data_IF_639138849412
#
_entry.id   IF_639138849412
#
_cell.length_a   1.000
_cell.length_b   1.000
_cell.length_c   1.000
_cell.angle_alpha   90.00
_cell.angle_beta   90.00
_cell.angle_gamma   90.00
#
_symmetry.space_group_name_H-M   'P 1'
#
loop_
_entity.id
_entity.type
_entity.pdbx_description
1 polymer ?
#
# COMPACT_ATOMS: atom_id res chain seq x y z
N UNK A 1 -28.03 6.61 -16.63
CA UNK A 1 -26.54 6.79 -17.04
C UNK A 1 -25.85 5.43 -16.18
N UNK A 2 -26.27 4.68 -14.81
CA UNK A 2 -25.51 3.90 -14.13
C UNK A 2 -25.89 2.59 -15.07
N UNK A 3 -27.13 2.29 -15.83
CA UNK A 3 -27.48 0.85 -16.33
C UNK A 3 -26.66 0.63 -18.00
N UNK A 4 -25.84 1.92 -18.55
CA UNK A 4 -25.30 1.66 -19.11
C UNK A 4 -23.90 1.33 -19.61
N UNK A 5 -23.11 2.04 -18.45
CA UNK A 5 -21.89 1.35 -18.12
C UNK A 5 -21.60 0.20 -17.68
N UNK A 6 -22.31 -0.20 -17.04
CA UNK A 6 -22.20 -1.94 -16.50
C UNK A 6 -22.81 -3.01 -17.97
N UNK A 7 -23.08 -2.25 -18.81
CA UNK A 7 -23.68 -3.36 -20.14
C UNK A 7 -22.69 -3.12 -20.91
N UNK A 8 -21.88 -1.86 -20.85
CA UNK A 8 -20.78 -2.11 -21.70
C UNK A 8 -19.52 -2.51 -21.27
N UNK A 9 -19.39 -2.83 -20.21
CA UNK A 9 -18.50 -3.47 -19.68
C UNK A 9 -18.75 -5.28 -20.07
N UNK A 10 -20.36 -5.45 -19.61
CA UNK A 10 -20.51 -6.75 -19.43
C UNK A 10 -20.43 -7.38 -21.28
N UNK A 11 -20.79 -6.51 -22.04
CA UNK A 11 -20.79 -6.48 -23.78
C UNK A 11 -19.64 -6.88 -24.40
N UNK A 12 -18.83 -5.82 -23.61
CA UNK A 12 -17.05 -6.39 -23.87
C UNK A 12 -16.40 -7.66 -23.39
N UNK A 13 -16.91 -8.32 -22.11
CA UNK A 13 -16.67 -9.76 -21.79
C UNK A 13 -17.24 -10.40 -22.40
N UNK A 14 -18.49 -10.55 -23.23
CA UNK A 14 -19.12 -11.02 -23.78
C UNK A 14 -18.79 -11.15 -25.39
N UNK A 15 -18.49 -10.45 -25.94
CA UNK A 15 -17.77 -10.25 -27.42
C UNK A 15 -16.57 -10.85 -27.49
N UNK A 16 -15.80 -11.58 -26.69
CA UNK A 16 -14.30 -12.07 -26.71
C UNK A 16 -14.52 -13.96 -26.45
N UNK A 17 -15.87 -14.16 -26.29
CA UNK A 17 -16.14 -15.40 -26.27
C UNK A 17 -16.66 -16.85 -27.08
N UNK A 18 -16.21 -16.38 -28.21
CA UNK A 18 -16.48 -17.27 -29.35
C UNK A 18 -14.95 -16.98 -30.39
N UNK A 19 -13.51 -17.70 -29.83
CA UNK A 19 -12.79 -18.09 -30.88
C UNK A 19 -11.64 -18.73 -30.28
N UNK A 20 -10.78 -19.72 -30.19
CA UNK A 20 -9.27 -20.37 -30.36
C UNK A 20 -9.02 -21.29 -29.29
N UNK A 21 -9.53 -22.21 -29.40
CA UNK A 21 -8.85 -23.56 -29.50
C UNK A 21 -6.97 -23.30 -30.20
N UNK A 22 -5.99 -22.25 -29.51
CA UNK A 22 -4.83 -22.72 -30.33
C UNK A 22 -3.63 -23.27 -29.24
N UNK A 23 -2.98 -23.59 -30.23
CA UNK A 23 -1.62 -24.61 -30.26
C UNK A 23 -1.59 -24.12 -28.52
N UNK A 24 -0.91 -25.30 -28.09
CA UNK A 24 -0.31 -25.00 -26.72
C UNK A 24 1.23 -24.22 -26.21
N UNK A 25 1.76 -24.21 -27.82
CA UNK A 25 3.32 -23.65 -27.44
C UNK A 25 3.18 -22.68 -27.21
N UNK A 26 3.85 -22.10 -25.59
CA UNK A 26 4.56 -21.15 -25.34
C UNK A 26 5.27 -20.26 -26.34
N UNK A 27 5.10 -19.00 -26.47
CA UNK A 27 6.28 -17.83 -27.24
C UNK A 27 6.98 -17.77 -26.87
N UNK A 28 8.52 -17.92 -26.93
CA UNK A 28 9.44 -17.61 -26.19
C UNK A 28 9.71 -16.25 -27.20
N UNK A 29 10.02 -15.51 -26.08
CA UNK A 29 10.53 -14.16 -26.37
C UNK A 29 12.26 -14.14 -25.78
N UNK A 30 12.84 -13.57 -26.83
CA UNK A 30 14.47 -13.16 -27.58
C UNK A 30 14.51 -12.11 -27.20
N UNK A 31 15.81 -11.39 -26.83
CA UNK A 31 16.35 -9.86 -27.07
C UNK A 31 15.35 -8.63 -26.10
N UNK A 32 15.22 -7.69 -26.51
CA UNK A 32 14.94 -6.59 -25.70
C UNK A 32 13.37 -6.27 -25.94
N UNK A 33 12.17 -6.23 -25.09
CA UNK A 33 11.01 -6.46 -25.53
C UNK A 33 10.23 -4.81 -24.52
N UNK A 34 9.57 -4.33 -25.41
CA UNK A 34 8.93 -3.02 -24.81
C UNK A 34 7.58 -3.14 -24.65
N UNK A 35 7.44 -3.37 -23.31
CA UNK A 35 5.33 -2.94 -23.00
C UNK A 35 5.08 -1.24 -22.77
N UNK A 36 4.18 -1.03 -23.51
CA UNK A 36 4.01 0.50 -23.16
C UNK A 36 2.41 0.24 -22.43
N UNK A 37 1.93 0.30 -21.73
CA UNK A 37 0.35 0.02 -21.00
C UNK A 37 0.00 1.56 -20.28
N UNK A 38 -1.51 2.01 -21.03
CA UNK A 38 -2.13 3.34 -19.83
C UNK A 38 -2.52 2.22 -18.71
N UNK A 39 -2.11 2.85 -17.64
CA UNK A 39 -2.71 2.90 -16.15
C UNK A 39 -3.69 3.08 -15.47
N UNK A 40 -4.93 2.72 -14.94
CA UNK A 40 -6.13 3.28 -14.34
C UNK A 40 -6.14 2.41 -13.35
N UNK A 41 -6.45 3.48 -11.83
CA UNK A 41 -6.70 2.55 -10.53
C UNK A 41 -7.82 3.45 -10.26
N UNK A 42 -8.23 2.77 -9.27
CA UNK A 42 -8.97 3.89 -8.20
C UNK A 42 -8.57 3.19 -6.46
N UNK A 43 -8.39 3.91 -5.72
CA UNK A 43 -8.32 3.77 -4.66
C UNK A 43 -9.25 5.30 -3.20
N UNK A 44 -9.78 5.05 -2.18
CA UNK A 44 -10.47 5.90 -2.01
C UNK A 44 -9.66 6.90 -1.08
N UNK A 45 -8.29 6.98 -1.08
CA UNK A 45 -6.95 7.83 0.28
C UNK A 45 -7.11 9.18 -1.86
N UNK A 46 -6.34 8.53 -2.87
CA UNK A 46 -5.78 9.26 -3.83
C UNK A 46 -7.15 9.77 -5.03
N UNK A 47 -8.04 8.49 -4.53
CA UNK A 47 -9.08 8.90 -5.64
C UNK A 47 -8.52 7.88 -7.04
N UNK A 48 -9.54 8.50 -8.00
CA UNK A 48 -9.31 8.15 -10.10
C UNK A 48 -7.44 8.29 -9.87
N UNK A 49 -7.03 7.22 -10.60
CA UNK A 49 -5.72 7.46 -11.04
C UNK A 49 -5.57 7.29 -12.55
N UNK A 50 -5.24 8.03 -13.32
CA UNK A 50 -4.52 8.04 -15.00
C UNK A 50 -3.16 7.91 -14.65
N UNK A 51 -2.53 6.94 -16.05
CA UNK A 51 -0.95 7.13 -15.55
C UNK A 51 -0.47 6.42 -17.54
N UNK A 52 0.98 6.24 -16.95
CA UNK A 52 1.20 4.84 -18.12
C UNK A 52 2.22 4.24 -17.40
N UNK A 53 2.29 2.73 -17.57
CA UNK A 53 3.81 2.35 -16.97
C UNK A 53 4.10 1.77 -18.67
N UNK A 54 5.44 1.99 -18.23
CA UNK A 54 6.65 0.95 -19.23
C UNK A 54 7.13 0.03 -18.48
N UNK A 55 7.24 -1.12 -18.91
CA UNK A 55 8.00 -1.78 -18.89
C UNK A 55 9.18 -2.27 -20.06
N UNK A 56 10.82 -2.71 -19.93
CA UNK A 56 11.55 -3.05 -20.78
C UNK A 56 12.39 -4.41 -20.50
N UNK A 57 12.22 -5.46 -20.74
CA UNK A 57 12.82 -6.27 -20.52
C UNK A 57 13.52 -7.27 -21.18
N UNK A 58 15.08 -7.67 -20.76
CA UNK A 58 15.87 -8.25 -21.79
C UNK A 58 15.16 -10.09 -21.31
N UNK A 59 15.50 -10.61 -22.37
CA UNK A 59 15.27 -12.32 -22.53
C UNK A 59 16.22 -12.74 -22.97
N UNK A 60 17.35 -11.67 -23.32
CA UNK A 60 18.85 -13.01 -23.75
C UNK A 60 18.27 -13.17 -25.08
N UNK A 61 19.07 -14.47 -25.08
CA UNK A 61 18.78 -15.64 -26.09
C UNK A 61 17.83 -16.00 -26.44
N UNK A 62 16.41 -15.97 -25.02
CA UNK A 62 15.25 -16.77 -24.81
C UNK A 62 15.63 -17.61 -23.85
N UNK A 63 16.24 -18.11 -24.02
CA UNK A 63 16.70 -19.67 -22.91
C UNK A 63 16.04 -18.94 -21.53
N UNK A 64 15.85 -18.29 -20.96
CA UNK A 64 15.99 -17.54 -19.69
C UNK A 64 14.13 -17.40 -19.33
N UNK A 65 13.89 -17.36 -20.76
CA UNK A 65 11.94 -17.09 -20.64
C UNK A 65 11.07 -18.19 -20.05
N UNK A 66 10.16 -17.87 -19.45
CA UNK A 66 9.12 -16.83 -19.20
C UNK A 66 10.24 -15.41 -18.07
N UNK A 67 11.22 -16.04 -17.43
CA UNK A 67 12.03 -15.33 -16.58
C UNK A 67 12.80 -13.99 -17.60
N UNK A 68 13.42 -13.07 -16.93
CA UNK A 68 14.31 -12.00 -17.55
C UNK A 68 15.88 -12.11 -17.37
N UNK A 69 16.63 -11.71 -17.98
CA UNK A 69 18.43 -11.09 -17.46
C UNK A 69 18.19 -9.77 -16.61
N UNK A 70 17.30 -8.68 -17.62
CA UNK A 70 17.11 -7.60 -16.68
C UNK A 70 15.71 -7.02 -17.08
N UNK A 71 15.01 -6.18 -16.39
CA UNK A 71 13.80 -5.62 -15.87
C UNK A 71 13.77 -4.35 -15.55
N UNK A 72 13.02 -3.07 -16.35
CA UNK A 72 13.46 -1.91 -16.14
C UNK A 72 11.43 -1.58 -16.23
N UNK A 73 10.94 -0.91 -15.44
CA UNK A 73 9.66 -0.61 -15.00
C UNK A 73 9.58 1.33 -14.95
N UNK A 74 8.65 1.80 -15.56
CA UNK A 74 8.56 3.58 -15.41
C UNK A 74 7.46 3.48 -15.29
N UNK A 75 6.82 3.92 -14.10
CA UNK A 75 5.26 4.16 -14.09
C UNK A 75 5.43 5.83 -13.70
N UNK A 76 4.23 6.46 -14.34
CA UNK A 76 3.85 7.98 -13.79
C UNK A 76 2.71 8.12 -13.88
N UNK A 77 1.74 8.69 -12.49
CA UNK A 77 0.57 8.89 -12.29
C UNK A 77 0.06 9.81 -12.09
N UNK A 78 -0.78 10.84 -12.22
CA UNK A 78 -1.96 11.43 -11.51
C UNK A 78 -3.14 11.18 -11.11
N UNK A 79 -3.51 11.37 -9.59
CA UNK A 79 -4.71 11.32 -8.92
C UNK A 79 -5.48 12.43 -9.15
N UNK A 80 -7.07 11.81 -9.22
CA UNK A 80 -7.93 12.83 -8.90
C UNK A 80 -8.07 14.02 -7.66
N UNK A 81 -7.49 13.47 -6.88
CA UNK A 81 -7.52 13.65 -5.41
C UNK A 81 -5.88 15.36 -5.62
N UNK A 82 -5.56 15.56 -6.66
CA UNK A 82 -4.37 16.02 -6.42
C UNK A 82 -2.74 15.26 -7.17
N UNK A 83 -2.58 14.26 -6.12
CA UNK A 83 -1.48 13.42 -6.32
C UNK A 83 -0.93 13.42 -7.21
N UNK A 84 0.31 13.63 -7.39
CA UNK A 84 1.50 12.97 -8.58
C UNK A 84 2.70 12.33 -8.37
N UNK A 85 2.88 11.27 -8.88
CA UNK A 85 3.77 9.73 -8.92
C UNK A 85 4.58 9.59 -9.30
N UNK A 86 5.69 9.47 -9.52
CA UNK A 86 6.65 8.85 -10.25
C UNK A 86 7.34 7.72 -9.96
N UNK A 87 7.75 6.54 -10.22
CA UNK A 87 8.35 5.24 -9.79
C UNK A 87 9.30 4.70 -11.09
N UNK A 88 10.57 4.39 -10.92
CA UNK A 88 11.44 3.80 -11.29
C UNK A 88 12.01 2.60 -10.86
N UNK A 89 11.99 1.14 -11.01
CA UNK A 89 12.35 -0.03 -10.76
C UNK A 89 13.34 -0.58 -11.70
N UNK A 90 14.15 -1.20 -11.69
CA UNK A 90 15.06 -1.96 -12.03
C UNK A 90 14.72 -3.59 -11.36
N UNK A 91 15.25 -4.63 -11.67
CA UNK A 91 15.57 -5.74 -11.14
C UNK A 91 16.16 -6.70 -12.11
N UNK A 92 17.57 -7.16 -11.64
CA UNK A 92 18.16 -8.74 -12.47
C UNK A 92 18.38 -9.22 -11.47
N UNK A 93 18.69 -10.53 -12.21
CA UNK A 93 19.29 -11.57 -11.45
C UNK A 93 21.09 -11.97 -12.32
N UNK A 94 20.82 -11.02 -13.12
CA UNK A 94 22.24 -10.79 -14.10
C UNK A 94 23.61 -10.03 -14.16
N UNK A 95 22.92 -8.90 -13.21
CA UNK A 95 23.43 -8.15 -13.01
C UNK A 95 25.24 -8.30 -12.28
N UNK A 96 24.77 -8.90 -11.28
CA UNK A 96 25.92 -9.82 -11.10
C UNK A 96 26.14 -11.33 -10.64
N UNK A 97 26.97 -11.44 -11.05
CA UNK A 97 26.58 -13.45 -10.96
C UNK A 97 26.15 -14.30 -10.04
N UNK A 98 24.88 -14.81 -9.79
CA UNK A 98 24.88 -15.43 -8.49
C UNK A 98 23.77 -14.41 -7.45
N UNK A 99 23.58 -13.29 -7.92
CA UNK A 99 23.00 -12.30 -7.07
C UNK A 99 21.79 -11.88 -7.43
N UNK A 100 21.21 -11.15 -7.45
CA UNK A 100 19.53 -10.38 -7.73
C UNK A 100 20.12 -8.86 -6.94
N UNK A 101 19.53 -8.00 -7.76
CA UNK A 101 19.81 -6.55 -7.51
C UNK A 101 18.47 -6.43 -8.19
N UNK A 102 18.13 -5.29 -7.21
CA UNK A 102 16.58 -4.60 -7.29
C UNK A 102 16.87 -2.73 -6.98
N UNK A 103 16.84 -2.04 -7.28
CA UNK A 103 16.66 -0.77 -7.31
C UNK A 103 15.38 0.10 -7.41
N UNK A 104 15.14 0.70 -6.68
CA UNK A 104 14.10 1.77 -6.81
C UNK A 104 13.90 3.22 -6.40
N UNK A 105 13.66 4.12 -7.79
CA UNK A 105 13.36 5.48 -6.96
C UNK A 105 12.12 5.98 -7.07
N UNK A 106 11.31 6.70 -6.26
CA UNK A 106 10.25 6.83 -6.53
C UNK A 106 10.00 8.51 -5.43
N UNK A 107 9.12 9.29 -6.50
CA UNK A 107 8.94 10.18 -5.95
C UNK A 107 7.38 10.75 -6.26
N UNK A 108 6.49 11.65 -4.96
CA UNK A 108 5.27 11.47 -4.40
C UNK A 108 4.99 12.69 -4.07
N UNK A 109 3.73 13.71 -4.62
CA UNK A 109 3.81 15.11 -4.04
C UNK A 109 2.11 14.79 -4.03
N UNK A 110 1.85 14.52 -2.77
CA UNK A 110 0.55 14.10 -2.48
C UNK A 110 -0.21 15.39 -1.44
N UNK A 111 -0.96 16.32 -1.90
CA UNK A 111 -1.53 17.85 -1.55
C UNK A 111 -2.92 17.21 -0.06
N UNK A 112 -3.43 16.17 -0.42
CA UNK A 112 -4.39 15.68 0.16
C UNK A 112 -4.14 14.26 0.93
N UNK A 113 -2.74 13.99 1.45
CA UNK A 113 -2.47 12.62 2.53
C UNK A 113 -3.27 12.81 3.72
N UNK A 114 -3.01 11.90 3.59
CA UNK A 114 -4.13 11.17 5.10
C UNK A 114 -3.18 10.87 6.09
N UNK A 115 -3.93 11.70 7.55
CA UNK A 115 -2.96 11.58 8.69
C UNK A 115 -4.72 11.46 9.70
N UNK A 116 -4.25 10.62 10.39
CA UNK A 116 -4.92 10.04 10.89
C UNK A 116 -4.89 9.66 12.80
N UNK A 117 -3.91 10.68 12.84
CA UNK A 117 -2.83 10.66 14.24
C UNK A 117 -2.23 9.56 14.78
N UNK A 118 -1.80 8.81 15.76
CA UNK A 118 -1.24 7.68 16.64
C UNK A 118 -2.03 6.97 17.11
N UNK A 119 -1.94 5.35 16.74
CA UNK A 119 -2.20 4.46 17.88
C UNK A 119 -3.68 3.58 17.83
N UNK A 120 -4.12 3.96 16.69
CA UNK A 120 -5.15 3.83 16.19
C UNK A 120 -6.53 3.90 16.84
N UNK A 121 -6.59 3.19 17.74
CA UNK A 121 -7.90 3.36 18.75
C UNK A 121 -7.57 4.60 19.53
N UNK A 122 -7.29 5.31 19.82
CA UNK A 122 -7.01 6.60 20.69
C UNK A 122 -7.16 7.88 19.65
N UNK A 123 -7.04 7.50 18.64
CA UNK A 123 -7.46 8.19 17.07
C UNK A 123 -8.99 7.72 16.47
N UNK A 124 -9.80 7.76 16.92
CA UNK A 124 -11.02 7.71 15.93
C UNK A 124 -11.40 8.37 15.09
N UNK A 125 -11.92 7.66 14.19
CA UNK A 125 -12.24 8.40 12.59
C UNK A 125 -13.77 8.57 12.71
N UNK A 126 -13.76 10.17 12.28
CA UNK A 126 -14.73 10.46 11.99
C UNK A 126 -15.25 10.75 10.62
N UNK A 127 -16.67 10.42 10.03
CA UNK A 127 -16.48 10.59 8.58
C UNK A 127 -17.45 11.54 8.23
N UNK A 128 -17.82 12.39 9.04
CA UNK A 128 -18.71 13.78 8.73
C UNK A 128 -17.18 14.99 8.91
N UNK A 129 -16.50 14.27 8.93
CA UNK A 129 -14.77 15.37 9.02
C UNK A 129 -13.88 15.33 8.28
N UNK A 130 -14.67 13.58 7.28
CA UNK A 130 -13.72 13.46 6.32
C UNK A 130 -13.69 14.81 4.77
N UNK A 131 -12.92 14.97 3.98
CA UNK A 131 -13.24 15.69 2.67
C UNK A 131 -14.23 16.04 2.50
N UNK A 132 -14.52 17.43 2.60
CA UNK A 132 -16.46 18.04 2.56
C UNK A 132 -16.11 19.17 1.84
N UNK A 133 -16.88 19.85 0.47
CA UNK A 133 -17.08 21.26 0.34
C UNK A 133 -18.65 21.89 1.11
N UNK A 134 -18.34 22.72 1.30
CA UNK A 134 -19.54 24.02 0.95
C UNK A 134 -20.26 23.17 0.11
N UNK A 135 -21.80 23.85 0.25
CA UNK A 135 -22.76 23.86 -0.83
C UNK A 135 -22.13 24.58 -2.13
N UNK A 136 -21.47 26.10 -1.83
CA UNK A 136 -21.15 26.88 -2.95
C UNK A 136 -20.00 26.34 -3.36
N UNK A 137 -18.86 25.45 -2.86
CA UNK A 137 -17.93 25.26 -3.23
C UNK A 137 -16.90 25.70 -2.70
N UNK A 138 -16.96 27.45 -1.98
CA UNK A 138 -16.38 28.00 -1.42
C UNK A 138 -15.07 27.46 -0.35
N UNK A 139 -15.40 26.72 0.64
CA UNK A 139 -14.56 26.37 1.38
C UNK A 139 -15.17 24.25 1.73
N UNK A 140 -14.30 24.01 2.30
CA UNK A 140 -13.53 22.40 2.48
C UNK A 140 -13.07 22.13 3.71
N UNK A 141 -13.50 21.03 4.18
CA UNK A 141 -13.11 20.52 5.47
C UNK A 141 -11.93 19.38 4.77
N UNK A 142 -10.72 19.63 5.36
CA UNK A 142 -9.71 18.53 5.21
C UNK A 142 -8.88 18.66 6.24
N UNK A 143 -9.42 17.96 7.63
CA UNK A 143 -9.18 17.61 8.98
C UNK A 143 -8.53 16.33 8.73
N UNK A 144 -8.84 15.27 8.39
CA UNK A 144 -7.61 14.14 8.25
C UNK A 144 -6.59 14.14 6.94
N UNK A 145 -6.22 15.34 6.84
CA UNK A 145 -5.20 15.33 5.37
C UNK A 145 -3.73 16.26 5.91
N UNK A 146 -2.77 16.42 5.21
CA UNK A 146 -1.31 16.92 5.23
C UNK A 146 -0.87 17.10 3.64
N UNK A 147 -0.46 18.00 3.33
CA UNK A 147 0.54 17.93 2.25
C UNK A 147 1.97 17.20 2.13
N UNK A 148 1.93 16.22 1.53
CA UNK A 148 3.48 15.43 1.84
C UNK A 148 3.66 15.33 0.67
N UNK A 149 5.64 15.42 0.62
CA UNK A 149 6.13 15.55 -0.58
C UNK A 149 7.13 14.40 -0.05
N UNK A 150 7.42 13.12 -0.48
CA UNK A 150 8.43 12.46 -0.67
C UNK A 150 9.23 12.01 -1.62
N UNK A 151 10.42 11.41 -1.45
CA UNK A 151 11.37 11.12 -2.26
C UNK A 151 12.01 9.88 -2.11
N UNK A 152 12.07 8.78 -2.68
CA UNK A 152 12.88 7.84 -2.23
C UNK A 152 13.78 7.15 -2.82
N UNK A 153 14.73 6.74 -2.90
CA UNK A 153 16.07 5.57 -3.00
C UNK A 153 16.20 3.85 -2.58
N UNK A 154 16.07 2.95 -2.93
CA UNK A 154 16.14 1.76 -2.19
C UNK A 154 16.91 1.44 -3.12
N UNK A 155 17.93 0.23 -2.63
CA UNK A 155 19.15 -0.41 -3.35
C UNK A 155 18.76 -2.00 -2.14
N UNK A 156 18.50 -3.34 -3.18
CA UNK A 156 18.71 -4.56 -2.35
C UNK A 156 19.72 -5.69 -3.03
N UNK A 157 20.74 -5.91 -2.52
CA UNK A 157 21.33 -7.40 -2.82
C UNK A 157 20.95 -8.64 -2.13
N UNK A 158 20.47 -9.24 -3.34
CA UNK A 158 20.05 -11.09 -2.50
C UNK A 158 21.37 -12.09 -3.32
N UNK A 159 21.46 -12.82 -2.41
CA UNK A 159 22.44 -13.87 -2.28
C UNK A 159 21.61 -15.49 -1.51
N UNK A 160 21.75 -16.16 -2.24
CA UNK A 160 21.39 -17.92 -2.01
C UNK A 160 22.31 -18.07 -1.13
N UNK A 161 21.45 -19.05 -0.41
CA UNK A 161 22.28 -20.09 0.93
C UNK A 161 22.34 -21.49 1.18
N UNK A 162 20.67 -21.36 0.26
CA UNK A 162 20.50 -22.79 0.41
C UNK A 162 19.17 -22.78 -0.55
N UNK A 163 18.71 -24.08 -0.96
CA UNK A 163 17.35 -24.01 -1.54
C UNK A 163 16.36 -23.36 -0.81
N UNK A 164 15.53 -22.40 -1.15
CA UNK A 164 14.36 -21.57 -1.09
C UNK A 164 15.40 -20.42 0.53
N UNK A 165 16.34 -20.29 0.39
CA UNK A 165 16.66 -19.71 1.34
C UNK A 165 17.97 -18.92 0.56
N UNK A 166 17.85 -17.42 1.05
CA UNK A 166 18.75 -16.39 0.53
C UNK A 166 18.78 -15.63 1.68
N UNK A 167 20.00 -14.68 1.86
CA UNK A 167 20.09 -13.89 2.33
C UNK A 167 20.02 -12.47 1.10
N UNK A 168 19.23 -11.45 2.18
CA UNK A 168 19.13 -9.81 1.96
C UNK A 168 20.07 -9.17 2.48
N UNK A 169 20.26 -7.74 1.93
CA UNK A 169 21.42 -6.73 2.36
C UNK A 169 20.76 -5.54 1.17
N UNK A 170 20.75 -3.86 2.22
CA UNK A 170 20.15 -2.95 1.57
C UNK A 170 20.68 -1.56 1.99
N UNK A 171 20.31 -0.47 1.06
CA UNK A 171 20.51 0.78 1.56
C UNK A 171 19.34 1.59 1.15
N UNK A 172 19.02 2.28 1.69
CA UNK A 172 17.82 3.20 1.56
C UNK A 172 17.92 4.05 1.68
N UNK A 173 17.31 5.17 1.24
CA UNK A 173 17.37 6.75 1.50
C UNK A 173 16.14 6.94 1.49
N UNK A 174 15.29 8.07 2.25
CA UNK A 174 14.14 8.90 1.86
C UNK A 174 14.61 10.55 2.04
N UNK A 175 13.93 11.35 1.36
CA UNK A 175 13.53 12.62 2.06
C UNK A 175 11.95 13.03 1.68
N UNK A 176 11.42 13.83 3.04
CA UNK A 176 10.60 13.80 3.28
C UNK A 176 9.95 15.43 3.86
N UNK A 177 8.70 15.67 3.01
CA UNK A 177 8.45 17.23 3.65
C UNK A 177 6.57 16.76 3.68
N UNK A 178 6.26 17.55 5.13
CA UNK A 178 5.08 17.74 5.25
C UNK A 178 4.31 19.12 5.58
N UNK A 179 3.48 19.66 5.24
CA UNK A 179 3.27 21.08 5.59
C UNK A 179 1.33 20.80 5.69
N UNK A 180 0.61 21.66 6.14
CA UNK A 180 -0.80 21.98 6.21
C UNK A 180 -1.07 22.17 5.00
N UNK A 181 -2.39 21.70 4.48
CA UNK A 181 -3.43 21.65 3.31
C UNK A 181 -3.47 22.73 3.01
N UNK A 182 -2.91 23.05 2.02
CA UNK A 182 -3.39 24.16 0.71
C UNK A 182 -3.73 23.81 -0.44
N UNK A 183 -4.90 23.57 -0.97
CA UNK A 183 -5.11 22.42 -2.58
C UNK A 183 -6.40 22.86 -2.61
N UNK A 184 -6.74 23.98 -3.56
CA UNK A 184 -8.06 24.02 -4.27
C UNK A 184 -8.48 24.87 -3.44
N UNK A 185 -10.03 24.22 -2.83
CA UNK A 185 -10.95 24.89 -1.13
C UNK A 185 -10.44 24.49 0.30
N UNK A 186 -9.50 23.30 0.41
CA UNK A 186 -8.70 22.65 1.38
C UNK A 186 -7.92 23.61 1.99
N UNK A 187 -8.61 24.17 3.16
CA UNK A 187 -7.39 24.63 4.12
C UNK A 187 -7.01 23.76 5.23
N UNK A 188 -5.86 23.71 5.60
CA UNK A 188 -5.34 22.60 6.47
C UNK A 188 -5.30 23.14 8.01
N UNK A 189 -5.51 24.45 8.48
CA UNK A 189 -5.06 25.15 9.56
C UNK A 189 -5.89 24.61 10.64
N UNK A 190 -7.26 24.08 10.80
CA UNK A 190 -7.82 22.81 11.25
C UNK A 190 -7.69 21.20 11.31
N UNK A 191 -7.03 21.59 10.54
CA UNK A 191 -6.87 20.00 10.76
C UNK A 191 -6.02 19.23 12.10
N UNK A 192 -6.40 17.67 12.23
CA UNK A 192 -5.60 16.65 12.84
C UNK A 192 -3.88 16.95 12.83
N UNK A 193 -3.14 17.03 11.73
CA UNK A 193 -2.24 17.25 11.39
C UNK A 193 -1.53 18.81 12.36
N UNK A 194 -2.24 20.11 11.87
CA UNK A 194 -1.86 20.72 12.39
C UNK A 194 -1.96 21.18 14.16
N UNK A 195 -3.22 20.40 14.76
CA UNK A 195 -3.60 20.51 15.88
C UNK A 195 -2.16 19.63 16.51
N UNK A 196 -1.75 18.53 15.90
CA UNK A 196 -0.94 17.69 16.56
C UNK A 196 0.47 18.08 16.18
N UNK A 197 1.07 19.30 15.84
CA UNK A 197 1.90 20.43 15.77
C UNK A 197 1.83 21.45 16.91
N UNK A 198 0.66 21.85 16.90
CA UNK A 198 0.91 23.18 17.86
C UNK A 198 1.09 22.38 19.51
N UNK A 199 0.26 21.70 19.62
CA UNK A 199 -0.06 20.62 20.73
C UNK A 199 1.71 19.62 21.23
N UNK A 200 2.42 19.84 20.26
CA UNK A 200 3.71 19.56 20.49
C UNK A 200 4.03 18.07 20.45
N UNK A 201 2.65 17.20 19.91
CA UNK A 201 3.26 15.82 19.13
C UNK A 201 3.89 15.51 18.12
N UNK A 202 3.59 16.35 17.67
CA UNK A 202 4.47 16.30 16.48
C UNK A 202 5.58 17.11 16.79
N UNK A 203 6.51 17.07 16.68
CA UNK A 203 7.69 18.02 16.79
C UNK A 203 7.90 18.77 15.33
N UNK A 204 7.94 20.02 15.69
CA UNK A 204 8.18 21.23 14.42
C UNK A 204 9.38 20.78 13.42
N UNK A 205 10.52 20.18 13.90
CA UNK A 205 11.35 19.33 13.61
C UNK A 205 11.06 18.04 12.38
N UNK A 206 9.84 17.38 12.94
CA UNK A 206 9.44 16.50 11.70
C UNK A 206 8.76 16.85 10.74
N UNK A 207 8.71 18.01 10.82
CA UNK A 207 7.79 17.84 8.86
C UNK A 207 8.43 18.08 8.25
N UNK A 208 9.51 18.27 8.61
CA UNK A 208 11.03 17.30 7.34
C UNK A 208 12.11 17.12 7.50
N UNK A 209 12.68 15.98 7.01
CA UNK A 209 13.56 14.94 7.29
C UNK A 209 13.99 14.38 5.85
N UNK A 210 15.41 13.68 6.15
CA UNK A 210 16.52 12.71 5.23
C UNK A 210 16.13 11.69 6.37
N UNK A 211 16.18 10.39 5.76
CA UNK A 211 16.58 9.06 6.34
C UNK A 211 17.32 8.33 5.59
N UNK A 212 18.27 7.71 6.01
CA UNK A 212 19.60 6.35 5.65
C UNK A 212 18.98 5.66 6.53
N UNK A 213 19.46 4.12 5.53
CA UNK A 213 19.07 3.26 6.57
C UNK A 213 20.07 2.19 5.51
N UNK A 214 20.58 0.74 6.87
CA UNK A 214 21.25 -0.20 6.27
C UNK A 214 19.97 -1.40 6.57
N UNK A 215 19.99 -2.15 5.49
CA UNK A 215 18.84 -3.58 5.81
C UNK A 215 19.45 -4.39 5.86
N UNK A 216 19.64 -5.55 6.64
CA UNK A 216 19.89 -6.99 6.37
C UNK A 216 19.04 -7.83 6.90
N UNK A 217 19.15 -9.05 6.71
CA UNK A 217 18.09 -10.25 6.53
C UNK A 217 17.93 -11.35 5.66
N UNK A 218 17.01 -12.14 5.99
CA UNK A 218 16.90 -13.05 5.71
C UNK A 218 15.20 -13.55 4.49
N UNK A 219 15.02 -14.20 3.34
CA UNK A 219 14.24 -14.33 2.30
C UNK A 219 14.34 -16.04 1.98
N UNK A 220 13.11 -16.48 2.68
CA UNK A 220 12.75 -17.77 2.18
C UNK A 220 11.17 -18.00 1.64
N UNK A 221 11.67 -18.84 0.21
CA UNK A 221 10.88 -18.54 -0.50
C UNK A 221 10.33 -20.00 -1.50
N UNK A 222 9.57 -20.68 -1.48
CA UNK A 222 9.48 -21.95 -1.90
C UNK A 222 7.74 -22.05 -2.49
N UNK A 223 7.45 -20.53 -2.96
CA UNK A 223 6.05 -20.50 -3.60
C UNK A 223 6.55 -20.85 -5.38
N UNK A 224 5.79 -21.67 -5.85
CA UNK A 224 5.27 -22.08 -7.38
C UNK A 224 5.46 -21.20 -8.34
N UNK A 225 4.73 -19.92 -8.10
CA UNK A 225 5.22 -18.54 -8.83
C UNK A 225 5.39 -17.11 -7.70
N UNK A 226 5.89 -16.24 -8.22
CA UNK A 226 6.27 -14.94 -7.36
C UNK A 226 5.13 -13.89 -7.60
N UNK A 227 4.10 -13.58 -8.53
CA UNK A 227 2.88 -13.02 -8.87
C UNK A 227 1.43 -13.47 -8.54
N UNK A 228 1.26 -14.85 -8.68
CA UNK A 228 0.23 -15.43 -8.78
C UNK A 228 0.15 -16.91 -8.02
N UNK A 229 0.93 -17.27 -6.74
CA UNK A 229 1.34 -18.28 -6.36
C UNK A 229 -0.32 -19.04 -5.48
N UNK A 230 -0.14 -20.35 -6.18
CA UNK A 230 -1.14 -21.09 -5.24
C UNK A 230 -1.00 -22.22 -4.51
N UNK A 231 0.72 -22.08 -4.31
CA UNK A 231 1.29 -23.63 -2.97
C UNK A 231 2.99 -22.81 -2.92
N UNK A 232 3.06 -23.11 -1.83
CA UNK A 232 4.36 -22.59 -1.14
C UNK A 232 4.13 -21.79 0.25
N UNK A 233 5.46 -21.40 0.97
CA UNK A 233 6.06 -20.18 1.85
C UNK A 233 6.65 -19.16 1.43
N UNK A 234 6.09 -17.97 1.77
CA UNK A 234 7.51 -16.84 1.84
C UNK A 234 7.69 -16.21 2.74
N UNK A 235 8.48 -16.27 3.37
CA UNK A 235 8.89 -15.60 4.72
C UNK A 235 10.16 -14.77 4.80
N UNK A 236 10.16 -13.36 5.27
CA UNK A 236 11.06 -12.71 5.32
C UNK A 236 11.43 -11.80 6.65
N UNK A 237 12.99 -12.05 7.26
CA UNK A 237 13.00 -11.45 8.43
C UNK A 237 14.24 -10.48 8.35
N UNK A 238 13.74 -9.37 8.53
CA UNK A 238 14.91 -7.85 8.07
C UNK A 238 15.06 -7.23 9.45
N UNK A 239 16.36 -6.44 9.92
CA UNK A 239 16.90 -6.08 10.68
C UNK A 239 17.51 -4.64 9.61
N UNK A 240 16.75 -3.39 9.93
CA UNK A 240 17.18 -2.19 9.30
C UNK A 240 17.31 -1.19 10.52
N UNK A 241 18.74 -0.39 10.39
CA UNK A 241 19.34 0.59 11.11
C UNK A 241 19.35 1.58 10.27
N UNK A 242 19.04 2.67 11.27
CA UNK A 242 19.65 3.98 10.03
C UNK A 242 19.33 5.10 11.06
N UNK A 243 19.31 6.27 10.30
CA UNK A 243 19.19 7.60 11.09
C UNK A 243 18.67 8.25 10.28
N UNK A 244 17.35 9.31 11.14
CA UNK A 244 16.70 10.74 10.58
C UNK A 244 17.37 11.43 10.95
N UNK A 245 17.80 12.33 9.76
CA UNK A 245 18.12 14.07 10.26
C UNK A 245 17.16 14.97 10.26
N UNK A 246 16.61 15.76 11.12
CA UNK A 246 15.61 16.26 11.09
C UNK A 246 15.74 17.30 12.42
N UNK A 247 16.66 18.15 12.46
CA UNK A 247 17.35 19.03 13.45
C UNK A 247 18.52 18.10 13.90
N UNK A 248 17.87 17.46 15.18
CA UNK A 248 18.91 16.38 15.61
C UNK A 248 18.54 15.30 15.09
N UNK A 249 19.52 14.92 14.66
CA UNK A 249 20.14 13.19 14.53
C UNK A 249 19.63 11.87 15.18
N UNK A 250 18.75 11.24 14.58
CA UNK A 250 17.98 9.98 15.72
C UNK A 250 18.55 8.95 14.86
N UNK A 251 19.16 7.73 15.97
CA UNK A 251 18.87 6.38 15.50
C UNK A 251 17.89 5.15 15.70
N UNK A 252 17.62 4.69 14.94
CA UNK A 252 16.84 4.13 15.07
C UNK A 252 17.03 2.66 14.43
N UNK A 253 16.66 1.24 15.67
CA UNK A 253 16.68 -0.18 14.78
C UNK A 253 15.52 -1.00 14.42
N UNK A 254 15.06 -1.19 12.94
CA UNK A 254 13.63 -1.20 12.87
C UNK A 254 13.81 -3.09 12.75
N UNK A 255 13.10 -4.11 13.21
CA UNK A 255 12.71 -4.89 13.02
C UNK A 255 11.71 -5.95 11.80
N UNK A 256 11.61 -6.50 10.89
CA UNK A 256 10.26 -6.45 10.57
C UNK A 256 10.55 -8.34 10.26
N UNK A 257 9.17 -8.61 10.11
CA UNK A 257 9.15 -10.31 9.93
C UNK A 257 7.83 -10.44 9.17
N UNK A 258 7.92 -10.83 7.95
CA UNK A 258 6.64 -11.11 7.33
C UNK A 258 6.74 -12.84 6.90
N UNK A 259 5.59 -13.37 6.99
CA UNK A 259 4.99 -14.68 6.58
C UNK A 259 3.96 -15.19 6.05
N UNK A 260 4.05 -16.00 4.63
CA UNK A 260 2.68 -15.75 3.79
C UNK A 260 2.77 -17.78 3.71
N UNK A 261 1.74 -18.32 3.51
CA UNK A 261 1.75 -19.08 2.90
C UNK A 261 0.15 -19.51 1.93
N UNK A 262 0.68 -20.11 1.12
CA UNK A 262 -0.63 -20.36 -0.08
C UNK A 262 -0.61 -22.11 -0.06
N UNK A 263 -2.06 -22.73 -0.30
CA UNK A 263 -2.66 -24.05 0.39
C UNK A 263 -3.19 -24.14 -0.45
N UNK A 264 -3.37 -24.88 -1.90
CA UNK A 264 -4.14 -25.23 -2.97
C UNK A 264 -5.43 -26.36 -2.00
N UNK A 265 -6.61 -25.86 -1.73
CA UNK A 265 -7.26 -26.36 -1.39
C UNK A 265 -8.06 -27.50 -2.02
N UNK A 266 -8.28 -26.68 -3.63
CA UNK A 266 -8.74 -27.56 -4.96
C UNK A 266 -7.25 -26.94 -6.12
N UNK A 267 -6.50 -28.29 -6.33
CA UNK A 267 -5.18 -27.58 -7.15
C UNK A 267 -5.72 -27.31 -8.60
N UNK A 268 -5.61 -25.80 -8.77
CA UNK A 268 -6.02 -24.89 -10.04
C UNK A 268 -6.96 -24.36 -10.09
N UNK A 269 -8.12 -24.70 -8.49
CA UNK A 269 -9.30 -23.69 -8.63
C UNK A 269 -9.48 -22.99 -7.58
N UNK A 270 -9.29 -23.57 -6.20
CA UNK A 270 -8.88 -22.96 -5.00
C UNK A 270 -8.16 -22.73 -4.05
N UNK A 271 -7.59 -21.59 -3.86
CA UNK A 271 -6.34 -21.32 -3.26
C UNK A 271 -6.69 -20.53 -1.76
N UNK A 272 -6.34 -20.94 -0.54
CA UNK A 272 -6.49 -20.35 0.73
C UNK A 272 -4.89 -19.68 0.94
N UNK A 273 -4.56 -18.58 1.08
CA UNK A 273 -3.48 -17.35 1.23
C UNK A 273 -3.92 -16.67 2.66
N UNK A 274 -2.45 -17.43 3.82
CA UNK A 274 -2.83 -16.00 4.55
C UNK A 274 -1.56 -15.38 4.64
N UNK A 275 -1.20 -14.20 5.59
CA UNK A 275 0.00 -14.03 6.00
C UNK A 275 -0.25 -13.26 7.26
N UNK A 276 0.94 -12.97 8.11
CA UNK A 276 1.04 -12.88 9.61
C UNK A 276 2.46 -11.62 9.04
N UNK A 277 2.56 -10.64 9.74
CA UNK A 277 3.49 -9.95 9.67
C UNK A 277 3.50 -9.15 10.79
N UNK A 278 4.68 -8.72 10.84
CA UNK A 278 5.38 -7.35 12.42
C UNK A 278 5.80 -6.49 11.76
N UNK A 279 5.86 -5.17 12.09
CA UNK A 279 7.40 -4.09 11.74
C UNK A 279 7.37 -3.37 13.16
N UNK A 280 8.72 -3.19 14.07
CA UNK A 280 8.48 -2.34 14.68
C UNK A 280 10.16 -1.89 15.38
N UNK A 281 9.89 -0.71 16.14
CA UNK A 281 11.25 -0.19 16.97
C UNK A 281 11.68 -0.89 17.97
N UNK A 282 12.88 -1.42 17.33
CA UNK A 282 13.41 -2.38 18.59
C UNK A 282 14.36 -1.20 19.49
N UNK A 283 14.85 -0.55 18.62
CA UNK A 283 15.67 0.74 19.65
C UNK A 283 16.09 2.23 19.13
N UNK A 284 15.76 2.72 19.61
CA UNK A 284 16.17 4.47 19.19
C UNK A 284 14.53 5.05 19.15
N UNK A 285 14.30 6.35 18.51
CA UNK A 285 13.31 6.87 18.17
C UNK A 285 13.06 6.87 16.67
N UNK A 286 12.14 7.28 16.27
CA UNK A 286 11.49 7.17 14.96
C UNK A 286 10.75 8.76 14.84
N UNK A 287 10.89 9.59 13.74
CA UNK A 287 9.90 10.26 13.15
C UNK A 287 8.91 10.17 13.00
N UNK A 288 7.45 10.68 13.36
CA UNK A 288 6.18 10.59 12.75
C UNK A 288 6.00 10.06 11.38
N UNK A 289 6.59 10.10 10.62
CA UNK A 289 6.39 10.11 8.65
C UNK A 289 7.49 8.45 8.98
N UNK A 290 7.88 8.31 9.67
CA UNK A 290 8.82 6.79 9.70
C UNK A 290 8.44 5.64 10.75
N UNK A 291 6.90 6.21 11.20
CA UNK A 291 6.30 4.92 11.88
C UNK A 291 5.80 3.87 11.18
N UNK A 292 5.99 2.74 11.95
CA UNK A 292 5.18 1.74 11.40
C UNK A 292 4.27 1.53 10.98
N UNK A 293 3.53 1.26 10.19
CA UNK A 293 1.75 1.23 9.99
C UNK A 293 1.69 -0.16 9.00
N UNK A 294 0.41 -0.35 9.09
CA UNK A 294 0.13 -1.45 8.20
C UNK A 294 -1.30 -0.62 7.36
N UNK A 295 -1.86 -1.66 6.48
CA UNK A 295 -2.56 -1.64 5.77
C UNK A 295 -3.86 -2.46 5.36
N UNK A 296 -4.94 -2.07 6.06
CA UNK A 296 -5.96 -3.01 5.87
C UNK A 296 -7.04 -2.91 5.30
N UNK A 297 -7.64 -3.48 4.25
CA UNK A 297 -8.84 -3.37 3.33
C UNK A 297 -10.12 -2.74 3.99
N UNK A 298 -10.47 -1.82 3.55
CA UNK A 298 -11.75 -0.96 4.15
C UNK A 298 -11.44 -0.12 5.04
N UNK A 299 -10.09 0.27 5.09
CA UNK A 299 -9.28 1.31 5.91
C UNK A 299 -8.58 1.82 5.32
N UNK A 300 -8.10 2.96 5.72
CA UNK A 300 -7.10 3.97 5.11
C UNK A 300 -5.98 3.77 5.26
N UNK A 301 -4.73 3.64 4.07
CA UNK A 301 -3.67 3.32 4.19
C UNK A 301 -2.78 3.71 5.30
N UNK A 302 -2.68 4.61 6.02
CA UNK A 302 -1.79 5.40 6.89
C UNK A 302 -3.18 5.57 8.58
N UNK A 303 -3.98 4.40 8.51
CA UNK A 303 -5.21 4.98 9.36
C UNK A 303 -4.46 4.41 10.95
N UNK A 304 -3.95 3.66 10.94
CA UNK A 304 -2.79 2.83 12.30
C UNK A 304 -1.65 3.25 12.25
N UNK A 305 -1.17 3.66 12.98
CA UNK A 305 0.72 4.24 13.41
C UNK A 305 1.28 4.16 14.62
N UNK A 306 2.22 3.22 14.70
CA UNK A 306 2.81 3.09 16.13
C UNK A 306 4.31 2.56 16.42
N UNK A 307 4.63 2.73 16.97
CA UNK A 307 5.99 2.28 17.44
C UNK A 307 6.41 1.07 16.95
N UNK A 308 5.44 -0.18 17.01
CA UNK A 308 5.39 -1.27 16.60
C UNK A 308 3.97 -1.59 16.22
N UNK A 309 3.49 -2.31 15.05
CA UNK A 309 2.55 -2.96 14.36
C UNK A 309 2.39 -4.67 14.30
N UNK A 310 1.71 -4.84 14.49
CA UNK A 310 1.30 -6.55 14.07
C UNK A 310 -0.18 -6.23 13.17
N UNK A 311 0.06 -7.51 12.03
CA UNK A 311 -1.29 -7.85 11.26
C UNK A 311 -1.48 -8.69 10.60
N UNK A 312 -2.46 -9.17 10.36
CA UNK A 312 -2.91 -11.04 9.47
C UNK A 312 -3.89 -10.17 9.01
N UNK A 313 -3.89 -11.44 7.57
CA UNK A 313 -4.47 -11.30 6.57
C UNK A 313 -4.43 -12.63 5.83
N UNK A 314 -6.31 -13.23 5.48
CA UNK A 314 -7.07 -14.15 5.11
C UNK A 314 -7.75 -14.10 3.81
N UNK A 315 -6.89 -14.72 2.76
CA UNK A 315 -7.64 -14.90 1.54
C UNK A 315 -8.27 -15.98 0.91
N UNK A 316 -9.81 -15.87 0.46
CA UNK A 316 -9.66 -17.52 -0.24
C UNK A 316 -10.21 -17.13 -1.79
N UNK A 317 -9.41 -17.66 -2.54
CA UNK A 317 -8.98 -17.47 -4.37
C UNK A 317 -9.59 -18.01 -5.08
N UNK A 318 -10.85 -18.15 -5.82
CA UNK A 318 -11.24 -18.92 -6.52
C UNK A 318 -11.10 -18.50 -8.11
N UNK A 319 -10.39 -19.42 -8.74
CA UNK A 319 -10.78 -19.10 -10.06
C UNK A 319 -11.38 -19.70 -10.76
N UNK A 320 -12.20 -18.94 -11.35
CA UNK A 320 -13.27 -19.11 -12.19
C UNK A 320 -13.06 -19.65 -13.43
N UNK A 321 -12.23 -19.22 -14.26
CA UNK A 321 -11.84 -19.60 -15.60
C UNK A 321 -10.40 -19.05 -15.74
N UNK A 322 -9.97 -20.22 -17.12
CA UNK A 322 -8.93 -20.11 -17.63
C UNK A 322 -9.24 -20.49 -19.04
N UNK A 323 -8.61 -19.17 -19.56
CA UNK A 323 -8.70 -19.29 -21.02
C UNK A 323 -7.97 -18.91 -21.98
N UNK A 324 -7.49 -19.24 -23.40
CA UNK A 324 -6.50 -18.63 -24.30
C UNK A 324 -7.12 -17.51 -25.35
N UNK A 325 -6.72 -16.29 -25.33
CA UNK A 325 -7.07 -15.62 -26.39
C UNK A 325 -5.63 -14.85 -26.76
N UNK A 326 -5.70 -14.50 -28.13
CA UNK A 326 -4.52 -13.43 -28.54
C UNK A 326 -3.29 -13.36 -28.38
N UNK A 327 -2.91 -15.41 -28.31
CA UNK A 327 -1.88 -15.74 -28.37
C UNK A 327 -1.05 -15.50 -26.81
N UNK A 328 -2.61 -14.94 -25.34
CA UNK A 328 -2.05 -14.95 -24.40
C UNK A 328 -2.95 -15.78 -23.16
N UNK A 329 -2.71 -16.14 -22.37
CA UNK A 329 -3.46 -16.95 -21.22
C UNK A 329 -4.28 -16.23 -20.33
N UNK A 330 -5.28 -15.95 -20.32
CA UNK A 330 -5.99 -15.28 -19.27
C UNK A 330 -6.68 -15.99 -18.33
N UNK A 331 -6.26 -16.02 -16.98
CA UNK A 331 -7.30 -16.01 -16.07
C UNK A 331 -8.49 -15.30 -15.15
N UNK A 332 -9.21 -15.65 -14.65
CA UNK A 332 -10.29 -14.66 -13.63
C UNK A 332 -10.88 -15.68 -12.25
N UNK A 333 -11.15 -14.59 -11.54
CA UNK A 333 -11.77 -15.32 -10.55
C UNK A 333 -12.19 -14.05 -9.34
N UNK A 334 -12.90 -14.87 -8.07
CA UNK A 334 -13.52 -14.02 -7.18
C UNK A 334 -12.02 -14.61 -5.90
N UNK A 335 -12.03 -13.18 -5.04
CA UNK A 335 -11.18 -13.63 -3.85
C UNK A 335 -11.78 -12.88 -2.74
N UNK A 336 -12.77 -13.52 -1.79
CA UNK A 336 -13.12 -12.74 -0.52
C UNK A 336 -11.56 -13.16 0.36
N UNK A 337 -12.24 -12.14 1.58
CA UNK A 337 -10.63 -11.82 2.56
C UNK A 337 -11.37 -11.49 3.49
N UNK A 338 -10.58 -11.82 5.05
CA UNK A 338 -10.30 -11.39 6.35
C UNK A 338 -9.09 -10.61 6.42
N UNK A 339 -9.02 -9.26 7.00
CA UNK A 339 -7.72 -8.72 7.32
C UNK A 339 -8.17 -8.32 9.25
N UNK A 340 -6.86 -8.61 9.59
CA UNK A 340 -6.83 -7.74 11.45
C UNK A 340 -5.79 -7.62 11.36
N UNK A 341 -5.24 -6.12 12.45
CA UNK A 341 -3.80 -5.72 12.99
C UNK A 341 -4.37 -4.78 14.16
N UNK A 342 -3.16 -4.69 15.14
CA UNK A 342 -3.24 -3.69 16.15
C UNK A 342 -1.80 -3.06 16.20
N UNK A 343 -2.14 -1.67 16.90
CA UNK A 343 -0.52 -1.14 17.11
C UNK A 343 -0.11 -2.00 18.78
N UNK A 344 0.58 -2.94 18.39
CA UNK A 344 2.09 -3.56 19.58
C UNK A 344 2.50 -2.57 20.51
N UNK A 345 3.40 -1.71 19.63
CA UNK A 345 3.88 -0.78 20.63
C UNK A 345 3.45 0.78 20.17
N UNK A 346 3.07 1.20 21.14
CA UNK A 346 2.58 2.63 20.84
C UNK A 346 3.27 4.05 20.76
N UNK A 347 3.27 4.71 20.30
CA UNK A 347 3.59 5.86 20.09
C UNK A 347 3.33 6.92 20.88
N UNK A 348 3.89 7.70 21.93
CA UNK A 348 3.92 8.90 22.52
C UNK A 348 2.53 8.58 23.43
N UNK A 349 1.51 7.50 23.80
CA UNK A 349 0.87 7.05 24.21
C UNK A 349 0.10 7.97 25.26
N UNK A 350 1.40 8.37 26.42
CA UNK A 350 0.80 8.96 27.53
C UNK A 350 0.73 10.35 27.14
N UNK A 351 1.40 10.87 26.50
CA UNK A 351 1.48 12.42 25.98
C UNK A 351 0.20 12.76 25.13
N UNK A 352 -0.18 11.77 24.55
CA UNK A 352 -1.56 11.72 23.74
C UNK A 352 -2.74 12.29 24.61
N UNK A 353 -2.86 11.17 25.49
CA UNK A 353 -3.77 10.93 26.37
C UNK A 353 -3.69 12.17 27.08
N UNK A 354 -2.03 12.49 27.73
CA UNK A 354 -2.24 13.82 28.63
C UNK A 354 -3.18 15.34 27.96
N UNK A 355 -3.17 15.25 26.52
CA UNK A 355 -3.98 16.58 26.08
C UNK A 355 -5.46 16.56 25.82
N UNK A 356 -5.85 15.05 26.70
CA UNK A 356 -7.39 14.95 26.64
C UNK A 356 -8.69 14.66 25.67
N UNK A 357 -9.60 15.51 25.77
CA UNK A 357 -10.56 15.36 24.52
C UNK A 357 -10.37 17.12 23.83
N UNK A 358 -10.03 17.00 22.81
CA UNK A 358 -10.15 18.41 22.30
C UNK A 358 -11.05 18.63 21.16
N UNK A 359 -12.35 19.59 21.21
CA UNK A 359 -13.39 19.54 21.32
C UNK A 359 -13.28 20.93 19.57
N UNK A 360 -13.58 20.32 18.24
CA UNK A 360 -13.69 20.88 17.52
C UNK A 360 -15.23 21.29 16.59
N UNK A 361 -15.49 22.75 17.26
CA UNK A 361 -16.66 22.87 16.18
C UNK A 361 -16.27 23.83 14.73
N UNK A 362 -17.15 23.07 13.79
CA UNK A 362 -17.21 23.84 12.23
C UNK A 362 -17.80 24.54 11.80
N UNK A 363 -18.28 25.41 11.36
CA UNK A 363 -19.69 26.10 10.32
C UNK A 363 -19.27 25.31 8.57
N UNK A 364 -20.17 24.37 8.06
CA UNK A 364 -20.54 23.65 7.22
C UNK A 364 -21.93 24.13 6.44
N UNK A 365 -21.42 25.06 5.62
CA UNK A 365 -23.07 25.00 4.81
C UNK A 365 -24.09 25.72 5.48
N UNK A 366 -23.05 27.20 6.88
CA UNK A 366 -24.35 27.51 7.89
C UNK A 366 -24.57 26.71 8.50
N UNK A 367 -24.68 25.57 9.00
CA UNK A 367 -24.84 24.41 9.73
C UNK A 367 -23.71 24.03 11.02
N UNK A 368 -23.55 24.22 12.42
CA UNK A 368 -22.77 23.78 13.10
C UNK A 368 -22.56 22.79 13.12
N UNK A 369 -21.09 22.02 13.30
CA UNK A 369 -20.65 20.34 13.37
C UNK A 369 -19.87 19.89 14.16
N UNK A 370 -19.58 19.41 14.88
CA UNK A 370 -19.39 19.19 16.18
C UNK A 370 -20.37 19.22 17.64
N UNK A 371 -19.57 19.64 18.72
CA UNK A 371 -17.88 19.14 19.06
C UNK A 371 -17.85 18.21 18.72
N UNK A 372 -16.48 17.49 18.36
CA UNK A 372 -16.21 15.88 18.15
C UNK A 372 -14.87 15.88 19.09
N UNK A 373 -14.73 15.01 19.54
CA UNK A 373 -13.54 14.79 19.57
C UNK A 373 -12.24 14.24 19.06
N UNK A 374 -11.52 15.40 19.34
CA UNK A 374 -10.48 15.38 17.66
C UNK A 374 -9.63 14.85 17.43
N UNK A 375 -8.45 15.08 18.79
CA UNK A 375 -7.31 14.25 19.18
C UNK A 375 -6.93 13.52 19.92
N UNK A 376 -7.81 13.36 20.87
CA UNK A 376 -8.21 12.20 21.57
C UNK A 376 -9.33 12.17 22.51
N UNK A 377 -10.48 11.15 22.61
CA UNK A 377 -11.30 11.04 23.16
C UNK A 377 -11.10 9.69 24.35
N UNK A 378 -11.02 10.39 26.00
CA UNK A 378 -10.61 9.34 26.79
C UNK A 378 -11.87 8.28 27.54
N UNK A 379 -12.97 8.61 26.62
CA UNK A 379 -14.08 7.66 26.79
C UNK A 379 -14.02 6.64 26.18
N UNK A 380 -13.06 6.37 24.70
CA UNK A 380 -13.56 5.98 23.69
C UNK A 380 -12.05 5.13 23.78
N UNK A 381 -10.78 5.12 23.92
CA UNK A 381 -10.04 3.98 24.19
C UNK A 381 -8.76 4.79 25.39
N UNK A 382 -8.24 4.14 26.31
CA UNK A 382 -7.51 4.00 27.12
C UNK A 382 -6.15 3.28 27.07
N UNK A 383 -6.42 2.50 25.54
CA UNK A 383 -5.88 1.22 25.16
C UNK A 383 -6.19 0.59 23.76
N UNK A 384 -4.76 0.19 22.84
CA UNK A 384 -5.39 -0.26 21.88
C UNK A 384 -5.94 -1.50 21.57
N UNK A 385 -6.42 -1.58 20.72
CA UNK A 385 -7.60 -2.64 20.16
C UNK A 385 -7.47 -3.58 18.81
N UNK A 386 -7.96 -4.48 18.94
CA UNK A 386 -7.54 -5.00 17.34
C UNK A 386 -8.87 -4.17 16.41
N UNK A 387 -8.33 -4.24 15.30
CA UNK A 387 -8.54 -3.41 13.91
C UNK A 387 -9.32 -4.57 12.71
N UNK A 388 -10.15 -4.61 12.31
CA UNK A 388 -10.97 -5.53 11.93
C UNK A 388 -11.49 -5.10 10.63
N UNK A 389 -11.32 -5.99 9.35
CA UNK A 389 -11.89 -5.72 7.81
C UNK A 389 -12.55 -7.27 7.16
N UNK A 390 -13.44 -7.21 6.50
CA UNK A 390 -14.03 -8.00 5.77
C UNK A 390 -14.19 -7.70 4.47
N UNK A 391 -14.14 -8.60 3.42
CA UNK A 391 -14.56 -8.00 1.86
C UNK A 391 -14.11 -8.53 0.58
N UNK A 392 -14.68 -8.66 -0.29
CA UNK A 392 -14.22 -9.39 -1.40
C UNK A 392 -14.15 -9.34 -2.76
N UNK A 393 -13.85 -9.75 -3.92
CA UNK A 393 -13.79 -8.62 -5.24
C UNK A 393 -13.08 -9.88 -5.87
N UNK A 394 -12.68 -9.12 -7.40
CA UNK A 394 -12.79 -10.40 -8.61
C UNK A 394 -10.97 -9.64 -8.78
N UNK A 395 -10.56 -10.52 -9.32
CA UNK A 395 -9.09 -10.64 -9.90
C UNK A 395 -8.98 -11.32 -11.73
N UNK A 396 -8.11 -10.76 -12.46
CA UNK A 396 -8.33 -11.07 -14.05
C UNK A 396 -6.61 -11.03 -13.54
N UNK A 397 -6.30 -11.97 -14.32
CA UNK A 397 -4.23 -12.23 -14.83
C UNK A 397 -4.14 -12.91 -16.35
N UNK A 398 -3.28 -11.95 -16.89
CA UNK A 398 -2.58 -12.10 -18.21
C UNK A 398 -1.30 -13.19 -17.91
N UNK A 399 -0.89 -14.23 -18.62
CA UNK A 399 -0.35 -15.12 -18.71
C UNK A 399 0.61 -15.40 -16.68
N UNK A 400 -0.04 -15.44 -15.86
CA UNK A 400 0.03 -15.09 -14.47
C UNK A 400 1.08 -13.98 -14.20
N UNK A 401 1.59 -13.50 -15.20
CA UNK A 401 2.83 -12.53 -14.70
C UNK A 401 2.07 -10.82 -14.26
N UNK A 402 0.64 -10.70 -14.88
CA UNK A 402 -0.04 -9.71 -15.19
C UNK A 402 -1.26 -9.96 -14.01
N UNK A 403 -1.31 -9.53 -12.46
CA UNK A 403 -2.07 -9.51 -12.13
C UNK A 403 -3.21 -8.27 -11.46
N UNK A 404 -4.70 -8.00 -11.90
CA UNK A 404 -5.20 -6.96 -11.39
C UNK A 404 -6.25 -7.72 -10.14
N UNK A 405 -6.28 -6.60 -9.10
CA UNK A 405 -7.45 -7.19 -8.83
C UNK A 405 -8.52 -5.99 -8.20
N UNK A 406 -9.48 -6.08 -8.15
CA UNK A 406 -10.75 -5.41 -8.04
C UNK A 406 -11.17 -5.62 -6.58
N UNK A 407 -10.82 -4.68 -5.53
CA UNK A 407 -11.57 -5.24 -4.34
C UNK A 407 -12.66 -4.00 -3.43
N UNK A 408 -13.63 -5.06 -2.84
CA UNK A 408 -14.41 -3.94 -1.73
C UNK A 408 -14.16 -4.37 -0.29
N UNK A 409 -13.45 -3.59 0.22
CA UNK A 409 -13.80 -3.78 1.96
C UNK A 409 -14.34 -2.71 2.87
N UNK A 410 -14.71 -3.60 4.31
CA UNK A 410 -15.11 -2.60 4.57
C UNK A 410 -14.70 -3.39 6.35
N UNK A 411 -14.09 -1.94 7.14
CA UNK A 411 -13.69 -2.02 8.63
C UNK A 411 -15.30 -2.71 9.40
N UNK A 412 -14.96 -3.40 10.08
CA UNK A 412 -16.45 -4.32 11.43
C UNK A 412 -16.22 -3.03 12.37
N UNK A 413 -15.48 -2.18 12.54
CA UNK A 413 -15.71 -0.82 13.10
C UNK A 413 -15.81 0.49 12.42
N UNK A 414 -16.73 0.91 12.22
CA UNK A 414 -16.68 2.56 11.51
C UNK A 414 -15.69 3.54 12.01
N UNK A 415 -15.00 3.50 13.22
CA UNK A 415 -13.75 4.42 13.85
C UNK A 415 -12.74 3.75 13.34
N UNK A 416 -12.68 2.79 12.56
CA UNK A 416 -11.43 2.31 11.67
C UNK A 416 -11.39 2.76 10.02
N UNK A 417 -12.55 3.27 9.48
CA UNK A 417 -12.85 3.54 8.21
C UNK A 417 -14.16 3.50 7.77
N UNK A 418 -14.44 3.67 6.39
CA UNK A 418 -15.34 3.21 5.43
C UNK A 418 -14.91 2.16 4.56
N UNK A 419 -16.20 2.01 3.72
CA UNK A 419 -16.27 1.05 2.61
C UNK A 419 -15.52 1.77 1.67
N UNK A 420 -14.03 0.67 1.53
CA UNK A 420 -12.80 1.02 0.31
C UNK A 420 -13.47 0.17 -0.72
N UNK A 421 -13.02 0.98 -2.04
CA UNK A 421 -12.63 0.14 -3.43
C UNK A 421 -11.28 0.83 -3.63
N UNK A 422 -10.75 -0.74 -3.95
CA UNK A 422 -9.27 -0.56 -4.52
C UNK A 422 -9.39 -1.51 -6.02
N UNK A 423 -8.11 -0.76 -6.37
CA UNK A 423 -7.93 -1.60 -7.73
C UNK A 423 -6.19 -1.67 -7.56
N UNK A 424 -5.94 -3.19 -7.36
CA UNK A 424 -4.04 -3.33 -7.02
C UNK A 424 -3.98 -3.76 -8.44
N UNK A 425 -2.56 -3.69 -8.66
CA UNK A 425 -1.86 -4.73 -9.52
C UNK A 425 -1.27 -5.56 -8.45
N UNK A 426 -1.64 -6.99 -8.39
CA UNK A 426 -1.05 -7.75 -7.89
C UNK A 426 -2.10 -8.49 -6.92
N UNK A 427 -2.36 -9.42 -5.52
CA UNK A 427 -2.92 -9.27 -4.49
C UNK A 427 -2.54 -8.65 -3.68
N UNK A 428 -3.31 -8.19 -2.07
CA UNK A 428 -2.91 -7.66 -1.05
C UNK A 428 -1.27 -8.60 -0.56
N UNK A 429 -1.33 -9.16 -0.67
CA UNK A 429 0.04 -10.08 -0.07
C UNK A 429 0.46 -11.48 -1.24
#
# INVERSE_FOLDING_TARGET
>A
MKRTFTTFILLVLISVLPALAGNDKQIVKSGWSLGLLPAFQYNNDLGFMGGALSQVYDYGDGTVYPNYRHKFMANVNIYSRGAKQAVLNYDSKYLIPGRRVTAELSFMDNPLCGFYGFNGAVSPYHADLDLRKSADGSEGIAFYATHQKRFSANVDLQGQLADGLTWIGGLSYSWQQYNDVNFRVYDGKESLYHQYLENGLIPESDTYGHRAELKGGLVYDTRDFETNPERGIYATLTAAGGASFSGKARASLILSADIRQYIPLWPGRITFAWQLAYRGLMAGSLPFYALPTFAMRGSFGSRIAGNGVAWASADLRLRLASFQAFRQNFELGLVGFADAGAVVQPHRLSEQTALGSCSVTKTLDGEPRGPYASIYDPQIATRERLHTSVGGGFWFAVNRNFLTAVEIGRPLNPQDGTLGIYMNMGFSF
#
